data_IF_990875119412
#
_entry.id   IF_990875119412
#
_cell.length_a   1.000
_cell.length_b   1.000
_cell.length_c   1.000
_cell.angle_alpha   90.00
_cell.angle_beta   90.00
_cell.angle_gamma   90.00
#
_symmetry.space_group_name_H-M   'P 1'
#
loop_
_entity.id
_entity.type
_entity.pdbx_description
1 polymer ?
#
# COMPACT_ATOMS: atom_id res chain seq x y z
N UNK A 1 -2.89 25.79 2.29
CA UNK A 1 -2.20 24.50 3.28
C UNK A 1 -2.41 23.60 3.52
N UNK A 2 -2.23 22.41 2.43
CA UNK A 2 -3.19 21.10 2.73
C UNK A 2 -2.09 20.22 3.30
N UNK A 3 -2.72 19.14 4.39
CA UNK A 3 -2.52 18.14 5.15
C UNK A 3 -1.91 16.93 4.54
N UNK A 4 -0.65 16.42 4.70
CA UNK A 4 0.10 15.45 3.47
C UNK A 4 0.55 14.39 4.78
N UNK A 5 0.30 13.14 4.57
CA UNK A 5 0.50 12.05 4.75
C UNK A 5 1.42 11.33 4.00
N UNK A 6 2.48 10.98 4.91
CA UNK A 6 3.55 10.29 4.28
C UNK A 6 3.33 8.81 4.07
N UNK A 7 3.05 7.87 3.01
CA UNK A 7 2.50 6.78 2.88
C UNK A 7 3.67 5.74 2.59
N UNK A 8 4.08 4.65 2.98
CA UNK A 8 5.47 4.01 3.03
C UNK A 8 5.33 2.64 3.26
N UNK A 9 5.49 1.48 2.32
CA UNK A 9 5.46 0.02 2.62
C UNK A 9 5.41 -0.82 1.36
N UNK A 10 4.24 -2.20 1.31
CA UNK A 10 4.92 -3.06 0.82
C UNK A 10 3.36 -3.95 0.56
N UNK A 11 3.24 -4.47 -0.80
CA UNK A 11 2.49 -5.69 -0.56
C UNK A 11 3.41 -6.88 -1.22
N UNK A 12 2.93 -8.16 -0.35
CA UNK A 12 3.38 -9.93 -0.99
C UNK A 12 2.31 -10.20 -2.02
N UNK A 13 2.84 -10.83 -3.15
CA UNK A 13 2.00 -11.43 -4.05
C UNK A 13 2.43 -12.11 -4.64
N UNK A 14 1.75 -13.00 -5.76
CA UNK A 14 2.50 -14.24 -7.04
C UNK A 14 2.22 -13.35 -8.03
N UNK A 15 2.84 -14.32 -9.30
CA UNK A 15 2.34 -13.45 -10.02
C UNK A 15 1.21 -13.19 -11.23
N UNK A 16 0.05 -14.17 -10.89
CA UNK A 16 -1.01 -13.85 -11.12
C UNK A 16 -2.00 -12.50 -10.50
N UNK A 17 -1.79 -12.54 -9.26
CA UNK A 17 -1.92 -10.83 -8.52
C UNK A 17 -1.63 -10.27 -8.96
N UNK A 18 -0.02 -10.29 -9.64
CA UNK A 18 0.66 -8.83 -9.89
C UNK A 18 -0.06 -8.53 -11.15
N UNK A 19 -0.17 -8.99 -12.14
CA UNK A 19 -0.94 -8.70 -12.80
C UNK A 19 -2.31 -8.25 -12.91
N UNK A 20 -3.51 -8.69 -11.72
CA UNK A 20 -4.27 -8.20 -11.52
C UNK A 20 -4.24 -6.90 -11.08
N UNK A 21 -3.42 -6.70 -9.75
CA UNK A 21 -2.68 -5.30 -9.14
C UNK A 21 -2.49 -4.26 -10.07
N UNK A 22 -1.61 -4.81 -11.06
CA UNK A 22 -1.23 -3.92 -12.24
C UNK A 22 -2.58 -3.31 -13.02
N UNK A 23 -3.19 -3.60 -13.47
CA UNK A 23 -4.56 -3.85 -13.64
C UNK A 23 -5.71 -3.06 -12.85
N UNK A 24 -5.46 -2.89 -11.47
CA UNK A 24 -6.44 -2.54 -10.75
C UNK A 24 -5.56 -0.64 -10.31
N UNK A 25 -4.18 -1.27 -10.39
CA UNK A 25 -3.06 0.44 -10.20
C UNK A 25 -3.68 1.25 -11.66
N UNK A 26 -3.59 0.68 -12.69
CA UNK A 26 -3.60 1.37 -13.92
C UNK A 26 -5.28 2.11 -14.27
N UNK A 27 -6.49 0.88 -13.10
CA UNK A 27 -7.84 1.81 -13.54
C UNK A 27 -7.92 3.06 -12.32
N UNK A 28 -6.96 3.20 -11.65
CA UNK A 28 -6.70 3.90 -10.69
C UNK A 28 -5.80 5.32 -11.08
N UNK A 29 -5.13 5.21 -12.19
CA UNK A 29 -4.49 5.96 -12.58
C UNK A 29 -4.86 7.58 -12.57
N UNK A 30 -4.18 8.68 -12.05
CA UNK A 30 -4.26 9.95 -11.50
C UNK A 30 -3.76 10.87 -12.03
N UNK A 31 -2.06 10.07 -12.82
CA UNK A 31 -1.27 11.23 -13.36
C UNK A 31 -0.48 11.44 -11.92
N UNK A 32 -0.29 11.57 -10.52
CA UNK A 32 0.21 11.78 -9.67
C UNK A 32 0.38 11.01 -8.49
N UNK A 33 -0.18 10.63 -7.77
CA UNK A 33 0.04 9.48 -6.33
C UNK A 33 0.75 8.21 -7.45
N UNK A 34 -0.21 7.48 -8.40
CA UNK A 34 -0.32 6.27 -8.87
C UNK A 34 1.43 5.97 -8.88
N UNK A 35 2.14 7.34 -9.28
CA UNK A 35 3.57 6.95 -9.85
C UNK A 35 4.25 6.24 -8.28
N UNK A 36 3.58 6.71 -7.05
CA UNK A 36 4.39 5.91 -5.99
C UNK A 36 4.62 4.56 -5.67
N UNK A 37 4.02 4.02 -6.43
CA UNK A 37 4.03 2.68 -7.39
C UNK A 37 5.25 2.02 -7.37
N UNK A 38 5.95 0.73 -7.08
CA UNK A 38 7.05 0.83 -8.33
C UNK A 38 7.23 -1.16 -7.82
N UNK A 39 7.83 -1.58 -8.86
CA UNK A 39 8.07 -2.97 -8.87
C UNK A 39 9.96 -3.11 -8.93
N UNK A 40 10.12 -4.42 -8.83
CA UNK A 40 11.62 -4.86 -8.40
C UNK A 40 11.68 -5.20 -9.93
N UNK A 41 12.84 -4.63 -10.59
CA UNK A 41 13.29 -4.98 -12.29
C UNK A 41 13.52 -6.23 -12.21
N UNK A 42 14.03 -7.11 -11.67
CA UNK A 42 14.09 -8.38 -11.64
C UNK A 42 13.56 -8.98 -10.15
N UNK A 43 12.44 -9.87 -10.81
CA UNK A 43 11.85 -10.66 -9.47
C UNK A 43 12.55 -11.68 -8.65
N UNK A 44 12.81 -12.23 -7.82
CA UNK A 44 13.49 -12.78 -7.21
C UNK A 44 12.74 -14.02 -6.70
N UNK A 45 12.82 -15.09 -6.94
CA UNK A 45 12.22 -16.81 -6.64
C UNK A 45 10.60 -16.09 -6.98
N UNK A 46 9.67 -17.28 -6.11
CA UNK A 46 8.08 -17.27 -6.13
C UNK A 46 7.33 -16.08 -5.87
N UNK A 47 7.65 -15.31 -4.56
CA UNK A 47 7.28 -14.33 -4.08
C UNK A 47 7.47 -13.00 -5.19
N UNK A 48 6.63 -11.77 -5.54
CA UNK A 48 6.37 -10.40 -5.90
C UNK A 48 6.33 -9.63 -5.14
N UNK A 49 7.25 -8.61 -4.87
CA UNK A 49 6.70 -7.27 -4.20
C UNK A 49 6.51 -6.01 -4.54
N UNK A 50 5.65 -5.39 -4.57
CA UNK A 50 5.13 -4.41 -4.83
C UNK A 50 5.58 -3.33 -3.76
N UNK A 51 6.29 -1.82 -3.77
CA UNK A 51 6.39 -0.93 -2.98
C UNK A 51 5.55 0.30 -3.37
N UNK A 52 5.17 0.91 -2.40
CA UNK A 52 4.59 2.07 -2.65
C UNK A 52 5.27 3.54 -1.57
N UNK A 53 5.34 4.42 -1.69
CA UNK A 53 5.91 5.55 -1.21
C UNK A 53 5.88 7.01 -1.66
N UNK A 54 4.72 7.86 -1.06
CA UNK A 54 4.46 8.91 -1.88
C UNK A 54 3.56 9.89 -0.35
N UNK A 55 4.01 10.86 -0.40
CA UNK A 55 2.91 12.41 0.30
C UNK A 55 2.26 12.27 -0.21
N UNK A 56 1.01 11.56 0.13
CA UNK A 56 -0.49 11.67 -0.38
C UNK A 56 -0.97 12.91 0.36
N UNK A 57 -2.15 13.92 -0.46
CA UNK A 57 -2.77 14.80 0.36
C UNK A 57 -3.92 14.45 1.31
N UNK A 58 -4.54 14.42 2.28
CA UNK A 58 -5.21 14.25 3.39
C UNK A 58 -6.35 13.84 2.72
N UNK A 59 -6.83 14.60 1.91
CA UNK A 59 -7.76 14.62 1.20
C UNK A 59 -8.05 13.47 0.05
N UNK A 60 -6.90 12.79 -0.27
CA UNK A 60 -6.85 11.81 -1.23
C UNK A 60 -6.05 10.38 -0.66
N UNK A 61 -6.71 10.61 0.77
CA UNK A 61 -6.06 9.31 1.25
C UNK A 61 -7.24 7.94 0.73
N UNK A 62 -8.45 8.28 0.89
CA UNK A 62 -9.56 7.60 0.11
C UNK A 62 -9.47 6.68 -0.41
N UNK A 63 -9.31 7.52 -1.61
CA UNK A 63 -8.65 7.04 -3.25
C UNK A 63 -7.49 5.70 -2.87
N UNK A 64 -6.19 5.78 -1.90
CA UNK A 64 -5.59 5.17 -2.09
C UNK A 64 -6.21 4.05 -1.47
N UNK A 65 -6.31 4.35 -0.21
CA UNK A 65 -7.23 3.26 0.53
C UNK A 65 -8.92 2.27 -0.06
N UNK A 66 -8.72 2.63 -0.98
CA UNK A 66 -10.03 2.24 -1.66
C UNK A 66 -9.15 1.03 -2.47
N UNK A 67 -8.35 1.78 -3.20
CA UNK A 67 -7.25 1.07 -4.20
C UNK A 67 -6.50 0.08 -3.13
N UNK A 68 -6.12 -0.12 -2.53
CA UNK A 68 -5.72 -1.05 -1.43
C UNK A 68 -6.73 -2.14 -1.27
N UNK A 69 -7.68 -2.05 -0.89
CA UNK A 69 -8.94 -2.86 -0.42
C UNK A 69 -9.80 -3.19 -1.24
N UNK A 70 -9.82 -2.77 -2.53
CA UNK A 70 -9.47 -3.66 -3.72
C UNK A 70 -8.78 -5.01 -3.88
N UNK A 71 -6.90 -4.63 -4.22
CA UNK A 71 -6.02 -5.29 -4.03
C UNK A 71 -5.94 -6.35 -3.40
N UNK A 72 -6.09 -6.25 -1.90
CA UNK A 72 -6.33 -7.36 -0.71
C UNK A 72 -7.22 -8.10 -1.13
N UNK A 73 -8.36 -8.47 -1.90
CA UNK A 73 -9.24 -9.25 -2.30
C UNK A 73 -9.08 -9.75 -3.23
N UNK A 74 -7.72 -9.81 -3.93
CA UNK A 74 -7.73 -10.59 -5.33
C UNK A 74 -6.81 -11.96 -4.70
N UNK A 75 -7.50 -13.04 -5.06
CA UNK A 75 -7.06 -14.70 -4.87
C UNK A 75 -5.72 -15.13 -5.65
N UNK A 76 -4.69 -16.11 -5.25
CA UNK A 76 -4.16 -16.50 -6.18
C UNK A 76 -4.95 -17.96 -7.08
N UNK A 77 -4.11 -18.89 -7.23
CA UNK A 77 -4.65 -19.93 -8.19
C UNK A 77 -5.32 -20.89 -6.47
N UNK A 78 -4.14 -20.87 -5.36
CA UNK A 78 -4.52 -21.67 -4.57
C UNK A 78 -5.85 -20.94 -3.18
N UNK A 79 -6.10 -19.67 -3.78
CA UNK A 79 -7.26 -18.92 -2.96
C UNK A 79 -6.46 -18.35 -1.37
N UNK A 80 -4.82 -17.86 -1.79
CA UNK A 80 -4.39 -16.98 -0.68
C UNK A 80 -4.68 -15.75 -1.29
N UNK A 81 -5.43 -14.98 -0.30
CA UNK A 81 -5.19 -13.36 -0.28
C UNK A 81 -3.77 -12.52 -0.38
N UNK A 82 -3.42 -11.35 -0.94
CA UNK A 82 -2.51 -9.88 -0.99
C UNK A 82 -2.63 -10.06 0.26
N UNK A 83 -1.23 -9.82 1.00
CA UNK A 83 -0.66 -9.27 2.21
C UNK A 83 -0.18 -8.05 1.85
N UNK A 84 0.42 -7.77 3.00
CA UNK A 84 1.29 -6.38 2.77
C UNK A 84 1.07 -5.61 4.39
N UNK A 85 2.21 -4.33 4.74
CA UNK A 85 2.50 -3.51 5.51
C UNK A 85 2.63 -2.13 4.61
N UNK A 86 2.01 -1.61 5.24
CA UNK A 86 2.35 0.23 5.12
C UNK A 86 2.48 0.96 6.93
N UNK A 87 3.13 2.30 6.74
CA UNK A 87 3.18 2.84 7.86
C UNK A 87 2.67 4.35 7.13
N UNK A 88 1.09 4.90 7.61
CA UNK A 88 1.02 6.04 7.17
C UNK A 88 1.44 7.35 8.34
N UNK A 89 2.49 8.17 7.93
CA UNK A 89 2.56 9.06 8.98
C UNK A 89 2.24 10.57 8.43
N UNK A 90 1.40 11.01 9.56
CA UNK A 90 0.58 11.70 9.93
C UNK A 90 1.62 12.77 10.78
N UNK A 91 1.38 14.18 10.40
CA UNK A 91 2.55 15.25 11.32
C UNK A 91 2.10 15.47 12.54
N UNK A 92 0.87 15.58 12.77
CA UNK A 92 0.06 15.51 13.90
C UNK A 92 -0.23 14.37 14.46
N UNK A 93 -0.85 14.05 13.92
CA UNK A 93 -1.75 12.70 14.77
C UNK A 93 -0.90 11.57 14.82
N UNK A 94 0.31 11.54 14.51
CA UNK A 94 1.35 9.90 14.40
C UNK A 94 1.40 9.30 13.18
N UNK A 95 1.96 7.95 13.81
CA UNK A 95 1.96 7.06 12.25
C UNK A 95 0.78 6.13 12.97
N UNK A 96 0.06 5.40 11.97
CA UNK A 96 -0.63 4.07 11.79
C UNK A 96 0.26 3.47 10.76
N UNK A 97 -0.17 2.25 11.27
CA UNK A 97 0.44 1.04 11.00
C UNK A 97 -0.78 0.07 9.84
N UNK A 98 -0.74 -0.43 9.02
CA UNK A 98 -2.16 -0.49 8.14
C UNK A 98 -1.49 -1.94 7.56
N UNK A 99 -2.44 -3.19 7.59
CA UNK A 99 -1.94 -4.58 7.62
C UNK A 99 -2.99 -4.93 6.50
N UNK A 100 -2.24 -5.08 5.21
CA UNK A 100 -3.53 -5.62 4.55
C UNK A 100 -3.15 -7.79 4.84
N UNK A 101 -4.78 -8.13 5.28
CA UNK A 101 -4.68 -9.58 5.19
C UNK A 101 -5.61 -10.11 5.47
N UNK A 102 -5.96 -11.16 5.03
CA UNK A 102 -7.59 -12.01 5.07
C UNK A 102 -8.58 -10.99 4.38
N UNK A 103 -8.17 -10.68 2.88
CA UNK A 103 -9.06 -9.65 1.89
C UNK A 103 -9.63 -8.32 2.73
N UNK A 104 -8.58 -7.79 3.61
CA UNK A 104 -8.74 -6.35 4.25
C UNK A 104 -8.07 -5.78 4.99
N UNK A 105 -7.99 -4.59 4.89
CA UNK A 105 -7.09 -3.30 4.96
C UNK A 105 -7.42 -3.19 6.87
N UNK A 106 -6.34 -3.44 7.23
CA UNK A 106 -6.78 -3.05 9.31
C UNK A 106 -5.59 -2.32 9.42
N UNK A 107 -6.48 -1.01 10.21
CA UNK A 107 -5.72 0.24 10.30
C UNK A 107 -5.49 0.41 12.03
N UNK A 108 -4.21 0.70 12.84
CA UNK A 108 -3.96 0.48 14.43
C UNK A 108 -3.10 1.81 14.67
N UNK A 109 -2.77 2.18 15.65
CA UNK A 109 -1.65 3.38 15.87
C UNK A 109 -0.44 2.54 15.77
N UNK A 110 0.44 2.43 15.09
CA UNK A 110 2.05 2.30 15.31
C UNK A 110 2.38 2.37 16.26
N UNK A 111 3.57 1.41 16.48
CA UNK A 111 4.47 1.61 17.88
C UNK A 111 5.18 3.21 18.14
N UNK A 112 5.50 2.70 19.53
CA UNK A 112 6.50 4.11 19.48
C UNK A 112 7.84 3.65 18.94
N UNK A 113 8.11 2.63 18.21
CA UNK A 113 9.63 1.93 17.43
C UNK A 113 9.40 2.83 16.28
N UNK A 114 8.69 3.34 15.77
CA UNK A 114 8.18 4.16 14.51
C UNK A 114 8.48 5.71 14.41
N UNK A 115 8.83 6.35 15.21
CA UNK A 115 8.79 7.54 15.93
C UNK A 115 10.32 8.36 14.97
N UNK A 116 11.41 7.31 14.95
CA UNK A 116 12.40 8.07 14.49
C UNK A 116 11.91 8.87 12.72
N UNK A 117 10.49 7.97 12.26
CA UNK A 117 10.10 8.20 11.06
C UNK A 117 8.98 9.42 10.54
N UNK A 118 9.23 10.45 12.07
CA UNK A 118 8.26 11.32 11.87
C UNK A 118 9.26 12.51 13.04
N UNK A 119 10.33 12.25 13.11
CA UNK A 119 11.53 13.14 13.72
C UNK A 119 12.51 13.72 12.62
#
# INVERSE_FOLDING_TARGET
MGTYISVRGWLECDDKQLAAIQEIISAHEDDHYSNGWSTPRRHINWTHYLFYGADVRESALDWFTDQITEIAQIPDTDGYLVRGLFLATHEVTGTMEWQIRNGQLFASPAGTSYQYLTE
#
